data_IF_903124588716
#
_entry.id   IF_903124588716
#
_cell.length_a   1.000
_cell.length_b   1.000
_cell.length_c   1.000
_cell.angle_alpha   90.00
_cell.angle_beta   90.00
_cell.angle_gamma   90.00
#
_symmetry.space_group_name_H-M   'P 1'
#
loop_
_entity.id
_entity.type
_entity.pdbx_description
1 polymer ?
2 non-polymer ?
3 non-polymer ?
4 water ?
#
# COMPACT_ATOMS: atom_id res chain seq x y z
N UNK A 7 -25.52 0.07 -17.73
CA UNK A 7 -24.58 0.82 -16.84
C UNK A 7 -23.13 0.73 -17.34
N UNK A 8 -22.61 1.85 -17.81
CA UNK A 8 -21.24 1.88 -18.34
C UNK A 8 -20.33 2.67 -17.39
N UNK A 9 -19.45 1.95 -16.71
CA UNK A 9 -18.57 2.53 -15.70
C UNK A 9 -17.30 3.08 -16.36
N UNK A 10 -17.13 4.41 -16.28
CA UNK A 10 -16.00 5.10 -16.90
C UNK A 10 -15.16 5.85 -15.86
N UNK A 11 -15.53 5.76 -14.59
CA UNK A 11 -14.90 6.55 -13.54
C UNK A 11 -14.32 5.67 -12.43
N UNK A 12 -13.07 5.95 -12.07
CA UNK A 12 -12.43 5.32 -10.93
C UNK A 12 -12.24 6.36 -9.84
N UNK A 13 -12.75 6.05 -8.65
CA UNK A 13 -12.48 6.86 -7.48
C UNK A 13 -11.22 6.29 -6.80
N UNK A 14 -10.15 7.07 -6.83
CA UNK A 14 -8.88 6.69 -6.23
C UNK A 14 -8.95 7.09 -4.75
N UNK A 15 -9.31 6.11 -3.93
CA UNK A 15 -9.58 6.36 -2.51
C UNK A 15 -8.35 6.18 -1.66
N UNK A 16 -7.28 6.88 -2.03
CA UNK A 16 -6.02 6.85 -1.28
C UNK A 16 -5.28 8.19 -1.44
N UNK A 17 -4.51 8.55 -0.41
CA UNK A 17 -3.67 9.74 -0.46
C UNK A 17 -2.30 9.44 -1.08
N UNK A 18 -2.03 8.17 -1.38
CA UNK A 18 -0.72 7.77 -1.92
C UNK A 18 -0.54 8.21 -3.37
N UNK A 19 0.47 9.05 -3.59
CA UNK A 19 0.80 9.55 -4.91
C UNK A 19 1.22 8.43 -5.84
N UNK A 20 2.03 7.50 -5.32
CA UNK A 20 2.44 6.34 -6.10
C UNK A 20 1.24 5.51 -6.58
N UNK A 21 0.33 5.20 -5.66
CA UNK A 21 -0.86 4.41 -6.00
C UNK A 21 -1.66 5.11 -7.09
N UNK A 22 -1.88 6.41 -6.92
CA UNK A 22 -2.65 7.20 -7.90
C UNK A 22 -1.99 7.19 -9.27
N UNK A 23 -0.67 7.35 -9.29
CA UNK A 23 0.13 7.32 -10.53
C UNK A 23 0.06 6.00 -11.29
N UNK A 24 0.20 4.89 -10.56
CA UNK A 24 0.15 3.58 -11.18
C UNK A 24 -1.25 3.30 -11.74
N UNK A 25 -2.28 3.66 -10.97
CA UNK A 25 -3.67 3.43 -11.36
C UNK A 25 -4.03 4.16 -12.66
N UNK A 26 -3.71 5.45 -12.73
CA UNK A 26 -3.91 6.25 -13.95
C UNK A 26 -3.13 5.68 -15.14
N UNK A 27 -1.88 5.29 -14.91
CA UNK A 27 -1.03 4.71 -15.96
C UNK A 27 -1.57 3.36 -16.47
N UNK A 28 -1.82 2.43 -15.55
CA UNK A 28 -2.24 1.08 -15.92
C UNK A 28 -3.70 0.94 -16.35
N UNK A 29 -4.58 1.79 -15.83
CA UNK A 29 -6.01 1.62 -16.07
C UNK A 29 -6.63 2.72 -16.90
N UNK A 30 -5.80 3.56 -17.50
CA UNK A 30 -6.28 4.61 -18.38
C UNK A 30 -6.85 4.05 -19.68
N UNK A 31 -6.52 2.77 -19.99
CA UNK A 31 -7.09 2.11 -21.16
C UNK A 31 -8.51 1.60 -20.94
N UNK A 32 -8.99 1.68 -19.70
CA UNK A 32 -10.34 1.25 -19.34
C UNK A 32 -11.20 2.39 -18.79
N UNK A 33 -10.59 3.31 -18.04
CA UNK A 33 -11.31 4.40 -17.39
C UNK A 33 -11.00 5.75 -18.01
N UNK A 34 -12.03 6.58 -18.17
CA UNK A 34 -11.90 7.92 -18.72
C UNK A 34 -11.55 8.91 -17.62
N UNK A 35 -12.13 8.70 -16.43
CA UNK A 35 -12.06 9.66 -15.32
C UNK A 35 -11.39 9.06 -14.08
N UNK A 36 -10.48 9.83 -13.48
CA UNK A 36 -9.83 9.46 -12.23
C UNK A 36 -10.05 10.54 -11.17
N UNK A 37 -10.78 10.17 -10.12
CA UNK A 37 -11.16 11.10 -9.06
C UNK A 37 -10.39 10.76 -7.78
N UNK A 38 -9.62 11.73 -7.29
CA UNK A 38 -8.87 11.54 -6.05
C UNK A 38 -9.74 11.86 -4.83
N UNK A 39 -9.88 10.88 -3.95
CA UNK A 39 -10.71 11.03 -2.76
C UNK A 39 -10.14 10.22 -1.58
N UNK A 40 -9.07 10.73 -0.91
CA UNK A 40 -8.48 9.99 0.21
C UNK A 40 -9.43 9.83 1.38
N UNK A 41 -9.42 8.67 2.06
CA UNK A 41 -10.38 8.37 3.12
C UNK A 41 -10.13 9.16 4.40
N UNK A 42 -8.85 9.44 4.69
CA UNK A 42 -8.45 10.19 5.87
C UNK A 42 -9.14 9.71 7.15
N UNK A 43 -8.99 8.43 7.48
CA UNK A 43 -9.57 7.88 8.71
C UNK A 43 -8.54 7.71 9.82
N UNK A 44 -9.03 7.54 11.05
CA UNK A 44 -8.19 7.24 12.20
C UNK A 44 -7.88 5.74 12.20
N UNK A 45 -6.70 5.39 11.70
CA UNK A 45 -6.34 3.98 11.51
C UNK A 45 -5.92 3.29 12.82
N UNK A 46 -5.57 4.10 13.82
CA UNK A 46 -5.17 3.62 15.14
C UNK A 46 -6.29 2.89 15.89
N UNK A 47 -7.53 3.11 15.46
CA UNK A 47 -8.71 2.49 16.07
C UNK A 47 -8.81 0.99 15.81
N UNK A 48 -8.13 0.52 14.76
CA UNK A 48 -8.17 -0.89 14.33
C UNK A 48 -6.89 -1.60 14.76
N UNK A 49 -7.05 -2.73 15.46
CA UNK A 49 -5.89 -3.33 16.15
C UNK A 49 -5.77 -4.87 16.13
N UNK A 50 -6.34 -5.52 15.11
CA UNK A 50 -6.22 -6.98 14.94
C UNK A 50 -4.77 -7.47 14.85
N UNK A 51 -4.50 -8.63 15.44
CA UNK A 51 -3.15 -9.20 15.49
C UNK A 51 -2.66 -9.76 14.15
N UNK A 52 -3.55 -10.47 13.44
CA UNK A 52 -3.27 -11.01 12.11
C UNK A 52 -3.21 -9.82 11.14
N UNK A 53 -2.08 -9.65 10.42
CA UNK A 53 -1.95 -8.52 9.49
C UNK A 53 -2.92 -8.58 8.31
N UNK A 54 -3.34 -9.78 7.93
CA UNK A 54 -4.33 -9.93 6.86
C UNK A 54 -5.69 -9.38 7.30
N UNK A 55 -6.12 -9.75 8.49
CA UNK A 55 -7.38 -9.22 9.06
C UNK A 55 -7.25 -7.74 9.44
N UNK A 56 -6.07 -7.34 9.89
CA UNK A 56 -5.82 -5.93 10.20
C UNK A 56 -5.97 -5.05 8.96
N UNK A 57 -5.19 -5.34 7.92
CA UNK A 57 -5.26 -4.54 6.68
C UNK A 57 -6.64 -4.58 6.06
N UNK A 58 -7.31 -5.73 6.16
CA UNK A 58 -8.66 -5.85 5.60
C UNK A 58 -9.66 -4.96 6.32
N UNK A 59 -9.65 -5.01 7.65
CA UNK A 59 -10.54 -4.15 8.44
C UNK A 59 -10.30 -2.67 8.10
N UNK A 60 -9.03 -2.28 7.94
CA UNK A 60 -8.71 -0.89 7.63
C UNK A 60 -9.11 -0.50 6.19
N UNK A 61 -8.82 -1.36 5.22
CA UNK A 61 -9.25 -1.12 3.83
C UNK A 61 -10.77 -0.96 3.71
N UNK A 62 -11.51 -1.78 4.45
CA UNK A 62 -12.97 -1.70 4.47
C UNK A 62 -13.47 -0.44 5.16
N UNK A 63 -12.82 -0.05 6.26
CA UNK A 63 -13.14 1.21 6.93
C UNK A 63 -12.85 2.40 6.01
N UNK A 64 -11.74 2.33 5.29
CA UNK A 64 -11.39 3.34 4.30
C UNK A 64 -12.44 3.44 3.19
N UNK A 65 -12.89 2.29 2.69
CA UNK A 65 -13.94 2.26 1.67
C UNK A 65 -15.23 2.91 2.14
N UNK A 66 -15.64 2.61 3.37
CA UNK A 66 -16.82 3.23 3.96
C UNK A 66 -16.70 4.76 3.94
N UNK A 67 -15.55 5.27 4.37
CA UNK A 67 -15.28 6.72 4.38
C UNK A 67 -15.28 7.35 2.98
N UNK A 68 -14.72 6.64 2.01
CA UNK A 68 -14.63 7.12 0.62
C UNK A 68 -16.02 7.21 -0.03
N UNK A 69 -16.85 6.20 0.19
CA UNK A 69 -18.20 6.15 -0.37
C UNK A 69 -19.11 7.23 0.24
N UNK A 70 -18.87 7.52 1.51
CA UNK A 70 -19.53 8.61 2.24
C UNK A 70 -19.13 9.97 1.65
N UNK A 71 -17.84 10.17 1.42
CA UNK A 71 -17.31 11.40 0.82
C UNK A 71 -17.79 11.61 -0.62
N UNK A 72 -17.95 10.50 -1.35
CA UNK A 72 -18.41 10.53 -2.74
C UNK A 72 -19.83 11.09 -2.88
N UNK A 73 -20.69 10.78 -1.91
CA UNK A 73 -22.06 11.29 -1.87
C UNK A 73 -22.15 12.82 -1.97
N UNK A 74 -21.19 13.53 -1.38
CA UNK A 74 -21.18 15.00 -1.43
C UNK A 74 -19.87 15.64 -1.94
N UNK A 75 -19.28 15.01 -2.98
CA UNK A 75 -18.06 15.50 -3.63
C UNK A 75 -16.79 15.36 -2.78
N UNK A 82 -21.71 6.46 -13.17
CA UNK A 82 -21.37 5.22 -12.49
C UNK A 82 -19.87 5.12 -12.25
N UNK A 83 -19.47 4.58 -11.11
CA UNK A 83 -18.07 4.61 -10.69
C UNK A 83 -17.66 3.37 -9.89
N UNK A 84 -16.36 3.08 -9.91
CA UNK A 84 -15.75 2.10 -9.04
C UNK A 84 -14.78 2.79 -8.09
N UNK A 85 -14.88 2.50 -6.80
CA UNK A 85 -13.94 3.01 -5.80
C UNK A 85 -12.94 1.93 -5.38
N UNK A 86 -11.72 2.38 -5.11
CA UNK A 86 -10.63 1.52 -4.66
C UNK A 86 -9.98 2.06 -3.39
N UNK A 87 -9.81 1.20 -2.40
CA UNK A 87 -9.01 1.54 -1.21
C UNK A 87 -7.96 0.45 -0.95
N UNK A 88 -7.03 0.78 -0.07
CA UNK A 88 -5.85 -0.04 0.19
C UNK A 88 -5.40 0.14 1.65
N UNK A 89 -4.83 -0.91 2.21
CA UNK A 89 -4.05 -0.78 3.46
C UNK A 89 -2.94 -1.80 3.45
N UNK A 90 -1.76 -1.38 3.91
CA UNK A 90 -0.57 -2.24 3.83
C UNK A 90 0.34 -2.08 5.05
N UNK A 91 0.87 -3.20 5.54
CA UNK A 91 1.81 -3.20 6.64
C UNK A 91 3.01 -4.05 6.27
N UNK A 92 4.11 -3.84 6.99
CA UNK A 92 5.30 -4.68 6.89
C UNK A 92 5.27 -5.69 8.04
N UNK A 93 5.77 -6.89 7.75
CA UNK A 93 6.06 -7.90 8.77
C UNK A 93 7.54 -8.24 8.70
N UNK A 94 8.23 -7.99 9.80
CA UNK A 94 9.65 -8.32 9.95
C UNK A 94 9.77 -9.21 11.17
N UNK A 95 10.22 -10.45 10.96
CA UNK A 95 10.15 -11.46 12.02
C UNK A 95 8.72 -11.61 12.49
N UNK A 96 8.49 -11.36 13.78
CA UNK A 96 7.16 -11.45 14.37
C UNK A 96 6.49 -10.09 14.53
N UNK A 97 7.14 -9.03 14.05
CA UNK A 97 6.68 -7.68 14.30
C UNK A 97 5.93 -7.10 13.10
N UNK A 98 4.71 -6.64 13.36
CA UNK A 98 3.90 -5.91 12.38
C UNK A 98 4.24 -4.43 12.48
N UNK A 99 4.58 -3.83 11.34
CA UNK A 99 5.06 -2.45 11.30
C UNK A 99 4.21 -1.58 10.40
N UNK A 100 3.83 -0.42 10.91
CA UNK A 100 3.15 0.59 10.10
C UNK A 100 4.20 1.67 9.79
N UNK A 101 3.77 2.88 9.45
CA UNK A 101 4.70 3.98 9.19
C UNK A 101 5.45 4.32 10.48
N UNK A 102 6.76 4.62 10.40
CA UNK A 102 7.50 4.91 11.62
C UNK A 102 7.04 6.20 12.28
N UNK A 103 7.14 6.27 13.60
CA UNK A 103 6.66 7.46 14.31
C UNK A 103 7.75 8.53 14.44
N UNK A 104 9.02 8.12 14.32
CA UNK A 104 10.15 9.04 14.45
C UNK A 104 11.30 8.60 13.57
N UNK A 105 12.27 9.50 13.39
CA UNK A 105 13.49 9.17 12.67
C UNK A 105 14.21 7.98 13.33
N UNK A 106 14.22 7.97 14.67
CA UNK A 106 14.87 6.92 15.47
C UNK A 106 14.29 5.52 15.17
N UNK A 107 12.96 5.41 15.21
CA UNK A 107 12.30 4.13 14.91
C UNK A 107 12.52 3.74 13.45
N UNK A 108 12.45 4.72 12.55
CA UNK A 108 12.74 4.48 11.13
C UNK A 108 14.17 3.98 10.93
N UNK A 109 15.12 4.60 11.60
CA UNK A 109 16.50 4.13 11.57
C UNK A 109 16.62 2.67 11.99
N UNK A 110 16.02 2.34 13.14
CA UNK A 110 15.94 0.97 13.64
C UNK A 110 15.28 0.00 12.64
N UNK A 111 14.14 0.40 12.09
CA UNK A 111 13.45 -0.38 11.05
C UNK A 111 14.38 -0.69 9.87
N UNK A 112 14.93 0.34 9.24
CA UNK A 112 15.80 0.15 8.06
C UNK A 112 17.02 -0.72 8.38
N UNK A 113 17.71 -0.44 9.48
CA UNK A 113 18.88 -1.24 9.89
C UNK A 113 18.58 -2.74 9.97
N UNK A 114 17.38 -3.07 10.44
CA UNK A 114 16.99 -4.47 10.63
C UNK A 114 16.80 -5.24 9.31
N UNK A 115 16.65 -4.55 8.19
CA UNK A 115 16.42 -5.23 6.91
C UNK A 115 17.69 -5.82 6.30
N UNK A 116 18.84 -5.30 6.72
CA UNK A 116 20.15 -5.75 6.23
C UNK A 116 20.31 -7.27 6.36
N UNK A 117 20.74 -7.90 5.27
CA UNK A 117 21.04 -9.32 5.22
C UNK A 117 19.89 -10.26 5.53
N UNK A 118 18.66 -9.80 5.30
CA UNK A 118 17.49 -10.64 5.57
C UNK A 118 16.29 -10.38 4.71
N UNK A 119 15.18 -11.04 5.07
CA UNK A 119 13.91 -10.92 4.35
C UNK A 119 12.89 -10.14 5.14
N UNK A 120 12.05 -9.40 4.42
CA UNK A 120 10.99 -8.59 5.00
C UNK A 120 9.74 -8.75 4.15
N UNK A 121 8.61 -8.95 4.80
CA UNK A 121 7.33 -9.11 4.11
C UNK A 121 6.49 -7.84 4.11
N UNK A 122 5.66 -7.70 3.08
CA UNK A 122 4.57 -6.74 3.10
C UNK A 122 3.27 -7.55 3.03
N UNK A 123 2.25 -7.08 3.74
CA UNK A 123 0.92 -7.67 3.74
C UNK A 123 -0.07 -6.56 3.45
N UNK A 124 -0.91 -6.77 2.45
CA UNK A 124 -1.86 -5.74 2.08
C UNK A 124 -3.22 -6.29 1.76
N UNK A 125 -4.24 -5.45 1.92
CA UNK A 125 -5.57 -5.74 1.41
C UNK A 125 -6.00 -4.60 0.51
N UNK A 126 -6.44 -4.97 -0.70
CA UNK A 126 -7.03 -4.02 -1.65
C UNK A 126 -8.54 -4.26 -1.63
N UNK A 127 -9.31 -3.18 -1.62
CA UNK A 127 -10.76 -3.31 -1.65
C UNK A 127 -11.32 -2.59 -2.86
N UNK A 128 -12.40 -3.13 -3.42
CA UNK A 128 -13.05 -2.56 -4.58
C UNK A 128 -14.57 -2.60 -4.41
N UNK A 129 -15.24 -1.51 -4.79
CA UNK A 129 -16.70 -1.41 -4.73
C UNK A 129 -17.27 -0.63 -5.91
N UNK A 130 -18.31 -1.17 -6.54
CA UNK A 130 -19.12 -0.40 -7.48
C UNK A 130 -20.01 0.52 -6.66
N UNK A 131 -19.85 1.83 -6.87
CA UNK A 131 -20.60 2.84 -6.13
C UNK A 131 -22.10 2.60 -6.31
N UNK A 132 -22.83 2.53 -5.20
CA UNK A 132 -24.26 2.27 -5.22
C UNK A 132 -24.63 0.84 -4.89
N UNK A 133 -23.64 -0.06 -4.82
CA UNK A 133 -23.89 -1.46 -4.50
C UNK A 133 -23.45 -1.76 -3.07
N UNK A 134 -23.75 -2.94 -2.57
CA UNK A 134 -23.40 -3.28 -1.19
C UNK A 134 -22.21 -4.25 -1.04
N UNK A 135 -21.71 -4.77 -2.16
CA UNK A 135 -20.63 -5.75 -2.13
C UNK A 135 -19.26 -5.07 -2.23
N UNK A 136 -18.47 -5.17 -1.16
CA UNK A 136 -17.09 -4.68 -1.17
C UNK A 136 -16.16 -5.88 -1.33
N UNK A 137 -15.57 -5.99 -2.51
CA UNK A 137 -14.63 -7.07 -2.82
C UNK A 137 -13.29 -6.77 -2.19
N UNK A 138 -12.60 -7.81 -1.69
CA UNK A 138 -11.25 -7.65 -1.15
C UNK A 138 -10.31 -8.72 -1.70
N UNK A 139 -9.03 -8.37 -1.75
CA UNK A 139 -7.98 -9.26 -2.22
C UNK A 139 -6.73 -8.93 -1.45
N UNK A 140 -5.99 -9.97 -1.05
CA UNK A 140 -4.74 -9.74 -0.35
C UNK A 140 -3.59 -9.74 -1.35
N UNK A 141 -2.53 -9.04 -0.98
CA UNK A 141 -1.28 -9.12 -1.71
C UNK A 141 -0.16 -9.16 -0.69
N UNK A 142 0.76 -10.10 -0.88
CA UNK A 142 1.87 -10.30 0.03
C UNK A 142 3.14 -10.32 -0.82
N UNK A 143 4.19 -9.68 -0.31
CA UNK A 143 5.50 -9.76 -0.96
C UNK A 143 6.54 -10.14 0.08
N UNK A 144 7.70 -10.56 -0.41
CA UNK A 144 8.85 -10.75 0.46
C UNK A 144 10.09 -10.24 -0.26
N UNK A 145 10.80 -9.30 0.37
CA UNK A 145 12.01 -8.70 -0.21
C UNK A 145 13.23 -9.17 0.57
N UNK A 146 14.28 -9.58 -0.16
CA UNK A 146 15.52 -10.06 0.45
C UNK A 146 16.68 -9.12 0.13
N UNK A 147 17.35 -8.67 1.18
CA UNK A 147 18.46 -7.72 1.08
C UNK A 147 19.79 -8.42 1.40
N UNK A 148 20.85 -7.96 0.74
CA UNK A 148 22.21 -8.25 1.18
C UNK A 148 22.55 -7.33 2.36
N UNK A 149 23.71 -7.56 2.97
CA UNK A 149 24.14 -6.75 4.10
C UNK A 149 24.47 -5.32 3.69
N UNK A 150 24.08 -4.38 4.55
CA UNK A 150 24.49 -2.98 4.42
C UNK A 150 24.68 -2.38 5.81
N UNK A 151 25.50 -1.34 5.89
CA UNK A 151 25.87 -0.76 7.18
C UNK A 151 25.16 0.52 7.52
N UNK A 152 25.57 1.14 8.63
CA UNK A 152 24.99 2.39 9.14
C UNK A 152 25.00 3.51 8.11
N UNK A 153 26.04 3.54 7.29
CA UNK A 153 26.24 4.57 6.27
C UNK A 153 25.11 4.61 5.23
N UNK A 154 24.73 3.45 4.72
CA UNK A 154 23.62 3.31 3.77
C UNK A 154 22.29 3.64 4.47
N UNK A 155 22.13 3.18 5.71
CA UNK A 155 20.94 3.51 6.51
C UNK A 155 20.74 5.04 6.56
N UNK A 156 21.79 5.77 6.92
CA UNK A 156 21.70 7.23 7.01
C UNK A 156 21.38 7.91 5.68
N UNK A 157 21.92 7.43 4.58
CA UNK A 157 21.65 8.00 3.26
C UNK A 157 20.16 7.89 2.92
N UNK A 158 19.59 6.71 3.13
CA UNK A 158 18.15 6.51 2.92
C UNK A 158 17.32 7.40 3.86
N UNK A 159 17.67 7.43 5.14
CA UNK A 159 16.97 8.27 6.12
C UNK A 159 16.92 9.73 5.70
N UNK A 160 18.05 10.24 5.21
CA UNK A 160 18.21 11.64 4.80
C UNK A 160 17.24 12.06 3.71
N UNK A 161 16.88 11.12 2.83
CA UNK A 161 15.94 11.40 1.75
C UNK A 161 14.49 11.57 2.25
N UNK A 162 14.18 10.97 3.39
CA UNK A 162 12.91 11.22 4.08
C UNK A 162 11.66 10.48 3.60
N UNK A 163 11.71 9.94 2.38
CA UNK A 163 10.56 9.18 1.83
C UNK A 163 10.21 7.97 2.69
N UNK A 164 11.23 7.38 3.33
CA UNK A 164 11.08 6.23 4.21
C UNK A 164 10.06 6.42 5.32
N UNK A 165 9.93 7.66 5.82
CA UNK A 165 8.94 8.00 6.85
C UNK A 165 7.50 7.74 6.41
N UNK A 166 7.26 7.76 5.09
CA UNK A 166 5.90 7.65 4.55
C UNK A 166 5.53 6.25 4.07
N UNK A 167 6.38 5.28 4.39
CA UNK A 167 6.14 3.89 4.02
C UNK A 167 6.05 2.99 5.24
N UNK A 168 5.21 1.97 5.17
CA UNK A 168 5.11 0.98 6.24
C UNK A 168 6.49 0.40 6.51
N UNK A 169 6.87 0.34 7.79
CA UNK A 169 8.15 -0.22 8.18
C UNK A 169 9.36 0.55 7.67
N UNK A 170 9.12 1.76 7.16
CA UNK A 170 10.17 2.56 6.54
C UNK A 170 10.82 1.87 5.36
N UNK A 171 10.07 0.96 4.73
CA UNK A 171 10.60 0.14 3.64
C UNK A 171 10.41 0.84 2.29
N UNK A 172 11.54 1.17 1.66
CA UNK A 172 11.53 1.90 0.38
C UNK A 172 12.47 1.21 -0.60
N UNK A 173 11.97 0.21 -1.30
CA UNK A 173 12.82 -0.57 -2.22
C UNK A 173 13.25 0.24 -3.44
N UNK A 174 12.49 1.29 -3.74
CA UNK A 174 12.77 2.22 -4.84
C UNK A 174 13.90 3.22 -4.51
N UNK A 175 14.30 3.29 -3.23
CA UNK A 175 15.39 4.18 -2.80
C UNK A 175 16.70 3.78 -3.50
N UNK A 176 17.45 4.79 -3.94
CA UNK A 176 18.72 4.61 -4.66
C UNK A 176 19.65 3.59 -3.98
N UNK A 177 19.82 3.69 -2.67
CA UNK A 177 20.69 2.77 -1.93
C UNK A 177 20.06 1.43 -1.57
N UNK A 178 18.81 1.46 -1.11
CA UNK A 178 18.08 0.24 -0.82
C UNK A 178 18.02 -0.65 -2.06
N UNK A 179 17.68 -0.05 -3.19
CA UNK A 179 17.56 -0.76 -4.47
C UNK A 179 18.82 -1.56 -4.83
N UNK A 180 19.97 -0.98 -4.54
CA UNK A 180 21.27 -1.60 -4.82
C UNK A 180 21.53 -2.83 -3.96
N UNK A 181 20.77 -3.01 -2.90
CA UNK A 181 20.96 -4.13 -1.96
C UNK A 181 19.82 -5.18 -2.00
N UNK A 182 18.85 -4.98 -2.88
CA UNK A 182 17.80 -5.98 -3.09
C UNK A 182 18.37 -7.15 -3.91
N UNK A 183 18.34 -8.34 -3.33
CA UNK A 183 18.79 -9.56 -4.01
C UNK A 183 17.67 -10.13 -4.89
N UNK A 184 16.50 -10.28 -4.29
CA UNK A 184 15.32 -10.73 -5.02
C UNK A 184 14.04 -10.32 -4.30
N UNK A 185 12.94 -10.34 -5.03
CA UNK A 185 11.61 -10.12 -4.45
C UNK A 185 10.72 -11.30 -4.87
N UNK A 186 10.02 -11.87 -3.90
CA UNK A 186 8.90 -12.76 -4.19
C UNK A 186 7.65 -11.89 -4.23
N UNK A 187 7.09 -11.74 -5.44
CA UNK A 187 6.08 -10.72 -5.73
C UNK A 187 6.69 -9.74 -6.71
N UNK A 188 6.22 -8.49 -6.68
CA UNK A 188 6.71 -7.42 -7.56
C UNK A 188 7.13 -6.22 -6.72
N UNK A 189 8.04 -5.41 -7.24
CA UNK A 189 8.41 -4.17 -6.57
C UNK A 189 7.22 -3.22 -6.46
N UNK A 190 6.32 -3.21 -7.46
CA UNK A 190 5.11 -2.38 -7.39
C UNK A 190 4.21 -2.80 -6.23
N UNK A 191 4.15 -4.10 -5.96
CA UNK A 191 3.46 -4.67 -4.81
C UNK A 191 4.09 -4.21 -3.51
N UNK A 192 5.42 -4.23 -3.43
CA UNK A 192 6.12 -3.77 -2.23
C UNK A 192 5.83 -2.29 -2.00
N UNK A 193 5.80 -1.52 -3.09
CA UNK A 193 5.52 -0.08 -3.04
C UNK A 193 4.05 0.29 -2.76
N UNK A 194 3.16 -0.69 -2.83
CA UNK A 194 1.77 -0.49 -2.40
C UNK A 194 0.69 -0.55 -3.46
N UNK A 195 1.04 -0.90 -4.70
CA UNK A 195 0.02 -0.98 -5.76
C UNK A 195 0.46 -1.86 -6.93
N UNK A 196 0.26 -3.16 -6.78
CA UNK A 196 0.43 -4.10 -7.88
C UNK A 196 -0.85 -4.14 -8.73
N UNK A 197 -0.79 -3.66 -10.00
CA UNK A 197 -1.98 -3.63 -10.88
C UNK A 197 -2.66 -4.98 -11.08
N UNK A 198 -1.90 -6.08 -11.08
CA UNK A 198 -2.50 -7.41 -11.25
C UNK A 198 -3.57 -7.69 -10.20
N UNK A 199 -3.38 -7.17 -8.99
CA UNK A 199 -4.37 -7.32 -7.93
C UNK A 199 -5.69 -6.62 -8.26
N UNK A 200 -5.60 -5.36 -8.72
CA UNK A 200 -6.79 -4.61 -9.17
C UNK A 200 -7.46 -5.27 -10.39
N UNK A 201 -6.65 -5.77 -11.33
CA UNK A 201 -7.17 -6.53 -12.48
C UNK A 201 -8.00 -7.74 -12.03
N UNK A 202 -7.51 -8.49 -11.04
CA UNK A 202 -8.25 -9.63 -10.46
C UNK A 202 -9.58 -9.23 -9.79
N UNK A 203 -9.55 -8.16 -8.99
CA UNK A 203 -10.77 -7.63 -8.37
C UNK A 203 -11.81 -7.17 -9.42
N UNK A 204 -11.35 -6.48 -10.46
CA UNK A 204 -12.25 -6.05 -11.53
C UNK A 204 -12.92 -7.24 -12.22
N UNK A 205 -12.17 -8.32 -12.38
CA UNK A 205 -12.68 -9.53 -13.04
C UNK A 205 -13.78 -10.21 -12.23
N UNK A 206 -13.85 -9.89 -10.94
CA UNK A 206 -14.78 -10.53 -10.01
C UNK A 206 -16.12 -9.81 -9.87
N UNK A 207 -16.34 -8.78 -10.70
CA UNK A 207 -17.59 -8.01 -10.64
C UNK A 207 -18.83 -8.75 -11.15
#
# INVERSE_FOLDING_TARGET
GPGSMAEEIRTMIIGTSSAFRANVLREHFGDRFRNFVLLPPDIDEKAYRAADPFELTESIARAKMKAVLEKARQHSPPISGPAIALTFDQVVVKGDEVREKPLSTEQCRSFIASYSGGGVRTVATYALCVVGTENVLVAHNETETFFSKFGDDIVERTLERGACMNSAGGLVVEDEDMSRHVVRIVGTSYGVRGMEPAVVEKLLSQL
#
